data_IF_432987621251
#
_entry.id   IF_432987621251
#
_cell.length_a   1.000
_cell.length_b   1.000
_cell.length_c   1.000
_cell.angle_alpha   90.00
_cell.angle_beta   90.00
_cell.angle_gamma   90.00
#
_symmetry.space_group_name_H-M   'P 1'
#
loop_
_entity.id
_entity.type
_entity.pdbx_description
1 polymer ?
#
# COMPACT_ATOMS: atom_id res chain seq x y z
N UNK A 1 -25.50 -29.00 11.17
CA UNK A 1 -24.74 -28.61 12.45
C UNK A 1 -23.20 -28.56 11.87
N UNK A 2 -22.93 -27.32 11.67
CA UNK A 2 -21.60 -26.31 11.13
C UNK A 2 -20.34 -26.75 10.48
N UNK A 3 -20.75 -26.46 8.81
CA UNK A 3 -19.76 -26.10 7.73
C UNK A 3 -18.56 -25.24 8.65
N UNK A 4 -17.81 -26.18 8.65
CA UNK A 4 -16.31 -25.98 8.82
C UNK A 4 -15.93 -24.95 7.83
N UNK A 5 -15.68 -23.56 7.97
CA UNK A 5 -15.37 -22.36 6.82
C UNK A 5 -14.00 -22.26 7.27
N UNK A 6 -13.04 -23.12 6.95
CA UNK A 6 -12.05 -22.78 7.04
C UNK A 6 -11.50 -21.46 6.07
N UNK A 7 -11.16 -20.27 6.76
CA UNK A 7 -10.59 -18.97 5.57
C UNK A 7 -9.38 -19.36 5.29
N UNK A 8 -9.57 -20.37 4.55
CA UNK A 8 -7.91 -20.81 3.74
C UNK A 8 -7.49 -19.43 3.59
N UNK A 9 -6.06 -19.05 4.16
CA UNK A 9 -5.47 -17.72 4.03
C UNK A 9 -4.76 -18.41 2.46
N UNK A 10 -4.96 -18.16 2.02
CA UNK A 10 -4.51 -18.35 0.36
C UNK A 10 -3.26 -17.44 0.09
N UNK A 11 -1.94 -17.62 0.66
CA UNK A 11 -1.11 -17.32 0.82
C UNK A 11 -0.94 -17.34 -0.80
N UNK A 12 -1.16 -16.20 -1.55
CA UNK A 12 -0.84 -16.49 -3.38
C UNK A 12 0.57 -16.37 -3.52
N UNK A 13 1.31 -17.10 -3.94
CA UNK A 13 2.51 -17.01 -4.53
C UNK A 13 3.21 -15.49 -4.89
N UNK A 14 3.72 -14.83 -3.84
CA UNK A 14 4.06 -13.18 -4.77
C UNK A 14 5.12 -13.45 -5.20
N UNK A 15 5.05 -12.99 -6.65
CA UNK A 15 6.28 -12.95 -6.85
C UNK A 15 6.96 -11.54 -7.21
N UNK A 16 7.92 -10.98 -6.94
CA UNK A 16 8.38 -9.65 -6.35
C UNK A 16 7.87 -8.72 -7.41
N UNK A 17 7.39 -9.35 -8.92
CA UNK A 17 6.83 -8.23 -9.95
C UNK A 17 5.71 -8.11 -9.94
N UNK A 18 4.97 -9.19 -8.68
CA UNK A 18 3.55 -8.65 -8.47
C UNK A 18 3.50 -8.03 -7.48
N UNK A 19 4.16 -8.05 -6.11
CA UNK A 19 4.28 -6.83 -5.13
C UNK A 19 4.13 -5.62 -5.35
N UNK A 20 5.51 -5.62 -6.55
CA UNK A 20 5.43 -3.71 -7.20
C UNK A 20 4.85 -3.61 -8.25
N UNK A 21 3.54 -4.39 -8.48
CA UNK A 21 3.02 -3.90 -9.49
C UNK A 21 1.48 -3.40 -8.26
N UNK A 22 1.63 -4.73 -7.20
CA UNK A 22 0.12 -4.35 -6.43
C UNK A 22 0.34 -2.61 -5.35
N UNK A 23 1.50 -2.59 -5.29
CA UNK A 23 2.26 -1.48 -4.53
C UNK A 23 2.37 -0.02 -5.68
N UNK A 24 2.32 -0.40 -7.05
CA UNK A 24 2.27 0.75 -7.57
C UNK A 24 0.98 1.28 -7.95
N UNK A 25 -0.14 0.13 -8.22
CA UNK A 25 -1.68 0.42 -8.65
C UNK A 25 -2.08 1.15 -7.27
N UNK A 26 -2.25 0.47 -6.09
CA UNK A 26 -2.12 1.24 -4.77
C UNK A 26 -2.15 2.70 -5.00
N UNK A 27 -0.87 3.43 -4.88
CA UNK A 27 -0.51 4.64 -5.12
C UNK A 27 -1.06 5.40 -6.30
N UNK A 28 -1.39 4.45 -7.11
CA UNK A 28 -1.81 5.37 -8.67
C UNK A 28 -3.82 5.70 -8.18
N UNK A 29 -4.51 4.77 -7.79
CA UNK A 29 -6.01 4.82 -7.17
C UNK A 29 -5.91 5.66 -6.05
N UNK A 30 -4.86 5.68 -5.11
CA UNK A 30 -4.63 7.27 -4.33
C UNK A 30 -4.36 8.56 -4.71
N UNK A 31 -3.58 8.23 -5.69
CA UNK A 31 -3.25 9.54 -6.61
C UNK A 31 -4.30 10.15 -7.65
N UNK A 32 -5.19 9.35 -7.84
CA UNK A 32 -6.28 9.35 -8.66
C UNK A 32 -7.62 9.70 -8.18
N UNK A 33 -7.88 9.80 -6.79
CA UNK A 33 -8.55 10.17 -5.89
C UNK A 33 -8.48 11.21 -4.82
N UNK A 34 -9.04 12.08 -5.27
CA UNK A 34 -8.55 13.23 -4.07
C UNK A 34 -9.38 13.01 -2.37
N UNK A 35 -10.06 12.15 -2.26
CA UNK A 35 -11.08 11.43 -1.20
C UNK A 35 -9.94 10.70 -0.51
N UNK A 36 -9.41 9.96 -1.10
CA UNK A 36 -8.43 8.92 -0.87
C UNK A 36 -6.99 9.15 -0.27
N UNK A 37 -6.51 10.82 -0.84
CA UNK A 37 -5.52 11.34 -0.44
C UNK A 37 -5.59 11.94 0.29
N UNK A 38 -6.89 12.65 0.92
CA UNK A 38 -6.82 13.05 1.87
C UNK A 38 -7.02 12.46 3.01
N UNK A 39 -7.70 11.14 3.14
CA UNK A 39 -8.17 9.87 4.00
C UNK A 39 -6.68 9.50 4.74
N UNK A 40 -5.90 9.17 3.55
CA UNK A 40 -4.45 8.75 3.18
C UNK A 40 -3.56 9.19 4.45
N UNK A 41 -3.72 10.76 4.01
CA UNK A 41 -2.81 11.68 4.31
C UNK A 41 -2.96 11.83 5.97
N UNK A 42 -4.67 11.56 6.66
CA UNK A 42 -4.84 11.24 7.78
C UNK A 42 -4.44 10.11 8.46
N UNK A 43 -4.46 9.08 7.95
CA UNK A 43 -3.86 8.09 8.55
C UNK A 43 -2.63 7.85 8.82
N UNK A 44 -1.69 8.48 7.93
CA UNK A 44 -0.23 8.66 7.91
C UNK A 44 0.02 9.71 9.18
N UNK A 45 -0.82 10.61 9.57
CA UNK A 45 -0.64 11.65 10.60
C UNK A 45 -0.88 11.26 12.02
N UNK A 46 -1.89 10.13 12.44
CA UNK A 46 -2.67 9.51 13.12
C UNK A 46 -1.61 8.55 13.63
N UNK A 47 -0.90 8.27 12.59
CA UNK A 47 -0.06 6.59 13.05
C UNK A 47 1.40 7.60 13.38
N UNK A 48 1.32 8.96 13.35
CA UNK A 48 2.81 9.58 13.48
C UNK A 48 3.75 9.59 11.90
N UNK A 49 3.24 9.29 11.16
CA UNK A 49 4.34 8.86 9.76
C UNK A 49 4.01 10.32 9.08
N UNK A 50 5.14 10.38 8.47
CA UNK A 50 5.18 11.78 7.59
C UNK A 50 4.07 10.84 6.11
N UNK A 51 3.47 11.82 5.92
CA UNK A 51 2.35 12.00 4.95
C UNK A 51 3.49 11.55 3.96
N UNK A 52 3.42 9.81 2.94
CA UNK A 52 4.08 9.64 2.00
C UNK A 52 3.59 10.63 0.83
N UNK A 53 4.86 11.42 1.14
CA UNK A 53 4.71 12.39 -1.16
C UNK A 53 4.57 11.58 -1.75
N UNK A 54 3.33 10.73 -2.38
CA UNK A 54 3.25 9.54 -2.81
C UNK A 54 4.06 9.73 -4.23
N UNK A 55 5.60 8.56 -3.60
CA UNK A 55 6.91 9.00 -4.31
C UNK A 55 6.64 8.71 -6.09
N UNK A 56 6.84 10.26 -6.63
CA UNK A 56 7.52 10.11 -8.10
C UNK A 56 8.39 8.90 -8.72
N UNK A 57 7.81 7.92 -8.63
CA UNK A 57 8.69 7.06 -9.14
C UNK A 57 8.42 6.81 -10.10
N UNK A 58 10.21 6.88 -10.80
CA UNK A 58 10.61 6.78 -12.19
C UNK A 58 11.25 5.22 -12.18
N UNK A 59 10.05 4.49 -13.32
CA UNK A 59 10.31 3.20 -13.32
C UNK A 59 11.94 3.19 -13.92
N UNK A 60 12.91 4.23 -14.96
CA UNK A 60 13.64 3.77 -15.66
C UNK A 60 15.00 3.92 -14.73
N UNK A 61 14.69 4.16 -13.28
CA UNK A 61 15.73 3.97 -12.13
C UNK A 61 16.05 3.16 -11.23
N UNK A 62 16.65 2.62 -10.75
CA UNK A 62 16.59 1.58 -9.50
C UNK A 62 16.89 1.87 -8.55
N UNK A 63 17.41 3.42 -7.97
CA UNK A 63 17.15 3.73 -6.74
C UNK A 63 15.90 4.43 -6.26
N UNK A 64 15.05 4.67 -7.58
CA UNK A 64 13.92 5.27 -7.14
C UNK A 64 12.53 4.35 -6.53
N UNK A 65 13.54 2.84 -7.03
CA UNK A 65 12.25 1.45 -6.62
C UNK A 65 13.09 1.40 -5.64
N UNK A 66 14.06 1.31 -5.15
CA UNK A 66 14.66 1.02 -3.72
C UNK A 66 13.87 2.30 -2.43
N UNK A 67 13.49 3.11 -2.90
CA UNK A 67 13.32 4.59 -2.33
C UNK A 67 11.53 4.27 -2.28
N UNK A 68 11.48 3.71 -3.23
CA UNK A 68 9.92 3.24 -2.71
C UNK A 68 9.27 2.19 -2.44
N UNK A 69 10.08 0.90 -1.93
CA UNK A 69 10.00 -0.28 -1.12
C UNK A 69 10.51 0.47 0.19
N UNK A 70 11.51 1.25 0.49
CA UNK A 70 11.54 1.13 2.07
C UNK A 70 10.76 2.22 2.53
N UNK A 71 10.12 3.61 1.59
CA UNK A 71 8.90 4.03 2.24
C UNK A 71 7.51 3.55 2.63
N UNK A 72 7.63 2.25 1.21
CA UNK A 72 6.03 1.53 1.87
C UNK A 72 6.81 0.66 2.98
N UNK A 73 7.54 -0.21 3.23
CA UNK A 73 7.79 -0.74 4.01
C UNK A 73 7.79 -0.04 5.65
N UNK A 74 8.65 1.77 5.75
CA UNK A 74 8.30 2.26 7.05
C UNK A 74 6.68 3.02 7.10
N UNK A 75 6.51 3.15 6.46
CA UNK A 75 4.57 3.41 5.96
C UNK A 75 3.46 2.19 6.03
N UNK A 76 3.93 1.03 6.18
CA UNK A 76 3.23 -0.28 6.70
C UNK A 76 1.78 -0.23 7.29
N UNK A 77 2.07 0.31 8.54
CA UNK A 77 1.56 0.81 9.68
C UNK A 77 -0.21 1.78 8.97
N UNK A 78 0.22 2.82 8.44
CA UNK A 78 -0.97 3.61 7.38
C UNK A 78 -1.24 2.31 6.27
N UNK A 79 -0.56 2.10 5.39
CA UNK A 79 -1.06 1.23 4.08
C UNK A 79 -2.03 0.59 4.83
N UNK A 80 -1.75 -0.81 6.03
CA UNK A 80 -2.72 -1.90 6.37
C UNK A 80 -3.91 -1.05 6.81
N UNK A 81 -3.67 0.09 7.33
CA UNK A 81 -4.70 0.90 7.97
C UNK A 81 -5.75 1.31 6.95
N UNK A 82 -5.21 2.03 5.92
CA UNK A 82 -5.57 2.81 4.86
C UNK A 82 -6.66 1.18 3.79
N UNK A 83 -6.12 0.12 3.48
CA UNK A 83 -6.49 -1.14 2.88
C UNK A 83 -7.55 -2.09 3.95
N UNK A 84 -7.40 -1.57 5.37
CA UNK A 84 -8.78 -2.18 6.03
C UNK A 84 -10.00 -1.36 5.66
N UNK A 85 -9.89 -0.22 5.00
CA UNK A 85 -10.78 0.88 5.39
C UNK A 85 -11.19 0.78 3.18
N UNK A 86 -10.52 0.84 3.11
CA UNK A 86 -10.40 0.99 1.35
C UNK A 86 -11.18 -0.85 0.63
N UNK A 87 -12.46 -0.53 0.60
CA UNK A 87 -13.19 -1.60 -0.19
C UNK A 87 -13.23 -1.61 -2.03
#
# INVERSE_FOLDING_TARGET
MDTFNEEVDIVEDIEPGDLLGKVLALITQIRLSPQAKTYFAIVCKEEGLKPLELVKWIRTHWGSMCDLIECFIQNKLAVNKFCLVAD
#
